data_IF_229110321596
#
_entry.id   IF_229110321596
#
_cell.length_a   1.000
_cell.length_b   1.000
_cell.length_c   1.000
_cell.angle_alpha   90.00
_cell.angle_beta   90.00
_cell.angle_gamma   90.00
#
_symmetry.space_group_name_H-M   'P 1'
#
loop_
_entity.id
_entity.type
_entity.pdbx_description
1 polymer ?
#
# COMPACT_ATOMS: atom_id res chain seq x y z
N UNK A 1 -9.63 -6.69 23.20
CA UNK A 1 -10.53 -7.75 22.15
C UNK A 1 -9.85 -8.58 21.78
N UNK A 2 -8.85 -8.22 20.75
CA UNK A 2 -7.41 -9.17 20.37
C UNK A 2 -7.25 -10.13 21.18
N UNK A 3 -7.06 -10.27 22.29
CA UNK A 3 -6.45 -11.35 22.89
C UNK A 3 -7.58 -12.60 22.63
N UNK A 4 -8.74 -12.34 22.80
CA UNK A 4 -9.76 -13.36 22.91
C UNK A 4 -9.46 -14.45 21.92
N UNK A 5 -9.84 -13.85 20.71
CA UNK A 5 -9.77 -14.74 19.54
C UNK A 5 -8.59 -15.66 18.97
N UNK A 6 -7.44 -15.27 19.83
CA UNK A 6 -6.41 -16.21 19.25
C UNK A 6 -6.50 -17.43 20.27
N UNK A 7 -7.49 -17.46 21.44
CA UNK A 7 -7.55 -18.55 22.47
C UNK A 7 -8.45 -19.30 21.77
N UNK A 8 -8.99 -18.89 20.50
CA UNK A 8 -10.31 -19.47 20.81
C UNK A 8 -9.52 -20.85 19.77
N UNK A 9 -9.98 -22.25 20.12
CA UNK A 9 -9.26 -23.47 19.30
C UNK A 9 -10.60 -23.76 17.61
N UNK A 10 -11.58 -23.26 17.85
CA UNK A 10 -12.29 -23.16 16.42
C UNK A 10 -12.06 -22.53 15.34
N UNK A 11 -12.05 -22.77 14.15
CA UNK A 11 -11.80 -21.62 12.83
C UNK A 11 -12.98 -20.79 12.84
N UNK A 12 -14.49 -21.85 12.90
CA UNK A 12 -15.64 -21.72 12.67
C UNK A 12 -15.90 -20.29 13.67
N UNK A 13 -15.67 -20.30 14.94
CA UNK A 13 -16.22 -19.47 16.32
C UNK A 13 -15.08 -18.18 15.69
N UNK A 14 -13.73 -18.24 15.39
CA UNK A 14 -13.06 -17.16 15.06
C UNK A 14 -13.74 -16.45 13.73
N UNK A 15 -14.18 -16.66 12.71
CA UNK A 15 -15.26 -16.51 11.68
C UNK A 15 -16.43 -16.08 11.98
N UNK A 16 -16.91 -16.57 12.74
CA UNK A 16 -18.69 -15.88 13.77
C UNK A 16 -18.18 -14.25 14.52
N UNK A 17 -16.79 -14.22 15.25
CA UNK A 17 -16.34 -13.26 15.86
C UNK A 17 -15.94 -12.52 14.93
N UNK A 18 -15.08 -12.32 13.51
CA UNK A 18 -14.55 -11.65 12.61
C UNK A 18 -16.06 -10.64 12.18
N UNK A 19 -16.78 -11.47 11.71
CA UNK A 19 -18.04 -11.19 11.61
C UNK A 19 -19.22 -10.05 12.31
N UNK A 20 -18.67 -10.57 14.14
CA UNK A 20 -19.45 -9.18 14.88
C UNK A 20 -18.53 -8.34 14.54
N UNK A 21 -17.59 -8.35 14.40
CA UNK A 21 -16.02 -7.35 14.61
C UNK A 21 -16.36 -6.44 13.60
N UNK A 22 -16.35 -6.68 12.24
CA UNK A 22 -16.72 -6.00 10.84
C UNK A 22 -17.96 -5.34 11.05
N UNK A 23 -19.30 -5.64 11.76
CA UNK A 23 -19.94 -5.46 11.66
C UNK A 23 -21.11 -6.02 10.32
N UNK A 24 -20.74 -6.87 9.87
CA UNK A 24 -21.58 -7.27 8.81
C UNK A 24 -22.54 -8.08 8.63
N UNK A 25 -23.31 -7.39 8.71
CA UNK A 25 -24.79 -7.76 9.37
C UNK A 25 -25.27 -8.70 8.46
N UNK A 26 -25.05 -8.43 6.68
CA UNK A 26 -25.43 -9.02 5.54
C UNK A 26 -24.59 -9.79 5.14
N UNK A 27 -23.95 -10.38 5.61
CA UNK A 27 -23.13 -11.71 5.29
C UNK A 27 -21.96 -10.79 3.60
N UNK A 28 -21.83 -9.73 3.49
CA UNK A 28 -21.40 -9.60 2.26
C UNK A 28 -19.90 -9.11 2.37
N UNK A 29 -18.53 -9.29 3.49
CA UNK A 29 -17.75 -8.94 3.19
C UNK A 29 -16.97 -10.05 4.40
N UNK A 30 -17.89 -11.01 4.99
CA UNK A 30 -17.16 -11.92 5.78
C UNK A 30 -17.05 -13.45 5.67
N UNK A 31 -17.08 -13.73 4.22
CA UNK A 31 -17.25 -14.75 3.62
C UNK A 31 -15.96 -15.55 3.76
N UNK A 32 -15.80 -16.41 4.89
CA UNK A 32 -14.57 -17.26 5.37
C UNK A 32 -13.63 -15.97 6.28
N UNK A 33 -13.91 -14.69 6.82
CA UNK A 33 -13.05 -13.92 7.30
C UNK A 33 -12.68 -14.46 8.97
N UNK A 34 -10.90 -14.34 8.88
CA UNK A 34 -10.81 -14.99 9.79
C UNK A 34 -9.89 -13.69 10.32
N UNK A 35 -9.65 -12.84 11.36
CA UNK A 35 -8.79 -11.76 11.61
C UNK A 35 -7.43 -12.24 12.28
N UNK A 36 -7.84 -13.43 12.70
CA UNK A 36 -6.30 -14.39 13.62
C UNK A 36 -5.27 -15.08 12.03
N UNK A 37 -5.91 -14.90 11.58
CA UNK A 37 -5.67 -15.82 10.66
C UNK A 37 -4.06 -15.37 10.09
N UNK A 38 -2.80 -15.84 10.45
CA UNK A 38 -1.20 -15.44 10.03
C UNK A 38 -1.03 -15.44 8.61
N UNK A 39 -1.87 -15.69 7.49
CA UNK A 39 -1.81 -15.63 6.14
C UNK A 39 -2.74 -15.13 5.15
N UNK A 40 -3.34 -14.94 5.92
CA UNK A 40 -4.60 -13.73 5.70
C UNK A 40 -3.59 -12.32 5.21
N UNK A 41 -3.97 -11.77 3.65
CA UNK A 41 -3.80 -10.72 3.43
C UNK A 41 -4.31 -9.29 3.95
N UNK A 42 -3.83 -8.08 4.53
CA UNK A 42 -4.54 -6.73 5.20
C UNK A 42 -5.00 -6.22 4.28
N UNK A 43 -6.19 -6.00 4.48
CA UNK A 43 -6.95 -5.02 3.81
C UNK A 43 -6.36 -3.91 3.53
N UNK A 44 -7.06 -3.12 2.34
CA UNK A 44 -6.44 -1.86 2.08
C UNK A 44 -6.71 -0.72 3.41
N UNK A 45 -7.93 -0.89 4.42
CA UNK A 45 -8.80 0.06 5.27
C UNK A 45 -7.60 -0.39 6.47
N UNK A 46 -7.02 -1.88 6.79
CA UNK A 46 -6.22 -1.81 8.20
C UNK A 46 -5.10 -1.27 7.82
N UNK A 47 -4.24 -1.31 6.22
CA UNK A 47 -3.15 -0.34 5.99
C UNK A 47 -2.86 0.80 5.96
N UNK A 48 -4.27 1.12 5.41
CA UNK A 48 -4.28 2.63 5.60
C UNK A 48 -4.32 3.50 7.04
N UNK A 49 -4.60 2.47 8.07
CA UNK A 49 -4.81 2.74 9.38
C UNK A 49 -3.86 2.77 10.23
N UNK A 50 -3.42 1.78 9.95
CA UNK A 50 -1.62 1.53 10.38
C UNK A 50 -0.47 2.34 10.01
N UNK A 51 -0.53 2.40 8.93
CA UNK A 51 0.52 3.01 8.05
C UNK A 51 -0.04 4.77 8.47
N UNK A 52 -1.34 5.60 8.68
CA UNK A 52 -1.43 6.48 8.48
C UNK A 52 -0.98 7.05 10.45
N UNK A 53 -1.07 6.37 11.52
CA UNK A 53 -0.86 6.25 12.82
C UNK A 53 1.23 6.02 12.38
N UNK A 54 1.70 5.37 12.09
CA UNK A 54 2.94 5.78 11.92
C UNK A 54 3.39 7.06 11.21
N UNK A 55 2.53 7.18 10.02
CA UNK A 55 3.14 8.45 9.62
C UNK A 55 2.85 9.82 10.49
N UNK A 56 2.09 10.20 11.38
CA UNK A 56 1.17 10.92 12.34
C UNK A 56 2.64 10.83 13.58
N UNK A 57 3.42 9.96 13.37
CA UNK A 57 4.57 9.78 14.55
C UNK A 57 6.19 9.81 13.95
N UNK A 58 5.87 10.15 12.42
CA UNK A 58 7.01 10.49 11.32
C UNK A 58 7.42 11.72 11.38
N UNK A 59 8.39 12.13 11.35
CA UNK A 59 8.58 13.85 10.25
C UNK A 59 9.22 13.70 8.88
N UNK A 60 8.11 14.58 8.73
CA UNK A 60 8.23 14.64 7.18
C UNK A 60 8.25 13.06 6.40
N UNK A 61 7.37 12.98 6.57
CA UNK A 61 6.59 11.33 5.83
C UNK A 61 5.20 11.80 5.42
N UNK A 62 4.49 11.32 4.16
CA UNK A 62 3.31 10.67 4.47
C UNK A 62 2.98 9.81 3.76
N UNK A 63 1.87 9.13 4.00
CA UNK A 63 1.38 8.21 3.67
C UNK A 63 0.14 8.46 2.89
N UNK A 64 0.20 7.47 1.32
CA UNK A 64 -0.95 7.91 0.23
C UNK A 64 -1.46 6.66 0.83
N UNK A 65 -2.82 6.74 0.09
CA UNK A 65 -4.14 5.85 0.57
C UNK A 65 -3.31 4.48 -0.62
N UNK A 66 -3.37 2.80 0.47
CA UNK A 66 -3.37 1.91 -0.27
C UNK A 66 -4.41 1.52 -1.35
N UNK A 67 -3.46 1.28 -2.83
CA UNK A 67 -4.08 1.03 -4.10
C UNK A 67 -3.87 0.04 -4.44
N UNK A 68 -4.62 -0.91 -5.55
CA UNK A 68 -3.70 -1.75 -6.52
C UNK A 68 -2.90 -1.54 -7.17
N UNK A 69 -2.36 -2.27 -8.06
CA UNK A 69 -1.34 -2.06 -9.63
C UNK A 69 -1.72 -1.01 -10.51
N UNK A 70 -2.96 -1.51 -11.25
CA UNK A 70 -3.36 -0.99 -12.21
C UNK A 70 -4.86 -0.44 -11.95
N UNK A 71 -4.64 0.86 -12.59
CA UNK A 71 -6.17 1.38 -12.88
C UNK A 71 -7.30 0.13 -13.27
N UNK A 72 -8.48 -0.04 -13.13
CA UNK A 72 -9.35 -1.14 -13.93
C UNK A 72 -10.03 -0.95 -15.00
N UNK A 73 -9.82 -1.78 -15.75
CA UNK A 73 -9.42 -1.85 -17.08
C UNK A 73 -8.66 -0.80 -17.79
N UNK A 74 -7.44 -0.51 -17.29
CA UNK A 74 -6.50 -0.20 -17.98
C UNK A 74 -5.14 -0.41 -17.85
N UNK A 75 -4.08 -0.17 -18.97
CA UNK A 75 -2.54 -0.03 -18.66
C UNK A 75 -1.68 0.83 -17.57
N UNK A 76 -2.56 1.80 -17.19
CA UNK A 76 -1.89 3.17 -16.49
C UNK A 76 -2.19 2.29 -15.19
N UNK A 77 -1.33 2.60 -14.15
CA UNK A 77 -0.68 2.20 -12.72
C UNK A 77 -1.74 3.42 -11.85
N UNK A 78 -1.99 3.42 -10.80
CA UNK A 78 -2.49 4.51 -10.10
C UNK A 78 -1.20 5.24 -9.45
N UNK A 79 -0.19 4.93 -9.43
CA UNK A 79 0.68 5.31 -9.30
C UNK A 79 1.22 6.27 -10.14
N UNK A 80 1.18 5.97 -11.58
CA UNK A 80 0.91 6.84 -12.85
C UNK A 80 0.37 8.06 -12.66
N UNK A 81 -0.65 8.18 -12.18
CA UNK A 81 -1.49 8.83 -12.00
C UNK A 81 -1.51 9.68 -10.75
N UNK A 82 -1.18 9.53 -9.88
CA UNK A 82 -1.13 10.06 -8.57
C UNK A 82 0.62 10.82 -9.06
N UNK A 83 1.33 10.38 -9.70
CA UNK A 83 2.71 11.55 -10.16
C UNK A 83 2.78 12.51 -10.95
N UNK A 84 1.66 12.12 -11.78
CA UNK A 84 1.63 12.93 -12.74
C UNK A 84 0.36 13.99 -12.35
N UNK A 85 -0.37 13.88 -11.38
CA UNK A 85 -1.49 14.76 -10.61
C UNK A 85 -0.51 15.73 -9.91
N UNK A 86 0.63 15.17 -8.62
CA UNK A 86 1.09 15.86 -8.19
C UNK A 86 2.54 16.59 -8.71
N UNK A 87 3.15 16.27 -9.75
CA UNK A 87 4.24 17.25 -10.42
C UNK A 87 3.36 18.07 -11.38
N UNK A 88 2.47 17.75 -11.75
CA UNK A 88 1.65 18.56 -12.55
C UNK A 88 1.21 20.02 -11.55
N UNK A 89 0.76 19.58 -10.32
CA UNK A 89 0.59 20.64 -9.55
C UNK A 89 1.31 21.21 -8.91
N UNK A 90 2.48 20.86 -8.32
CA UNK A 90 3.27 21.31 -7.81
C UNK A 90 5.01 20.52 -8.56
N UNK A 91 5.92 21.75 -9.05
CA UNK A 91 7.27 20.74 -9.92
C UNK A 91 8.27 20.58 -8.41
N UNK A 92 7.65 21.16 -7.29
CA UNK A 92 8.33 21.24 -6.28
C UNK A 92 8.54 19.87 -5.41
N UNK A 93 7.01 19.02 -6.04
CA UNK A 93 6.90 17.96 -5.04
C UNK A 93 7.91 16.95 -5.56
N UNK A 94 8.24 16.21 -4.81
CA UNK A 94 7.66 15.44 -3.20
C UNK A 94 8.48 16.47 -2.72
N UNK A 95 7.97 17.48 -1.39
CA UNK A 95 8.24 18.18 0.00
C UNK A 95 8.68 17.25 1.30
N UNK A 96 8.04 15.64 0.93
CA UNK A 96 8.06 14.87 2.01
C UNK A 96 8.41 13.51 1.57
N UNK A 97 8.39 12.46 2.45
CA UNK A 97 9.06 11.34 2.30
C UNK A 97 7.26 11.21 1.52
N UNK A 98 7.18 10.60 0.82
CA UNK A 98 6.01 9.54 -0.01
C UNK A 98 5.87 8.36 -0.05
N UNK A 99 4.57 7.79 0.71
CA UNK A 99 5.18 6.19 0.81
C UNK A 99 3.54 5.75 0.20
N UNK A 100 3.47 4.81 -1.07
CA UNK A 100 2.73 4.04 -1.66
C UNK A 100 2.26 2.62 -1.58
N UNK A 101 1.47 2.74 -0.73
CA UNK A 101 1.20 0.77 -0.63
C UNK A 101 -0.05 0.68 -2.02
N UNK A 102 1.20 -0.47 -2.35
CA UNK A 102 0.40 -1.03 -3.90
C UNK A 102 0.13 -2.41 -3.85
N UNK A 103 -0.88 -3.08 -3.82
CA UNK A 103 -1.46 -4.03 -3.71
C UNK A 103 -1.03 -4.95 -5.98
N UNK A 104 -0.68 -5.58 -5.66
CA UNK A 104 0.03 -5.97 -7.17
C UNK A 104 -1.17 -7.67 -7.55
N UNK A 105 -2.18 -7.92 -6.79
CA UNK A 105 -2.83 -8.73 -6.81
C UNK A 105 -3.29 -9.77 -6.33
N UNK A 106 -1.84 -10.07 -5.24
CA UNK A 106 -1.59 -11.35 -4.61
C UNK A 106 -0.51 -10.75 -3.08
N UNK A 107 0.07 -9.84 -3.69
CA UNK A 107 1.12 -9.37 -2.47
C UNK A 107 1.24 -8.42 -2.41
N UNK A 108 1.04 -6.98 -0.99
CA UNK A 108 1.49 -5.68 -1.11
C UNK A 108 3.23 -5.48 -1.01
N UNK A 109 3.30 -4.47 -1.87
CA UNK A 109 4.40 -3.51 -2.01
C UNK A 109 4.53 -2.38 -1.75
N UNK A 110 5.59 -1.78 -0.99
CA UNK A 110 5.67 -0.09 -0.44
C UNK A 110 6.70 0.36 -1.47
N UNK A 111 6.03 1.49 -2.13
CA UNK A 111 7.37 2.09 -2.82
C UNK A 111 7.15 4.06 -1.91
N UNK A 112 8.38 3.91 -2.09
CA UNK A 112 8.69 5.49 -1.40
C UNK A 112 9.61 6.16 -2.51
N UNK A 113 8.77 6.90 -2.67
CA UNK A 113 9.61 8.53 -3.33
C UNK A 113 10.11 9.56 -1.76
N UNK A 114 11.33 9.87 -2.80
CA UNK A 114 11.80 10.83 -1.70
C UNK A 114 12.33 11.91 -2.97
N UNK A 115 12.59 13.46 -2.41
CA UNK A 115 13.13 14.24 -3.05
C UNK A 115 14.93 14.55 -2.71
N UNK A 116 15.59 14.16 -3.60
CA UNK A 116 17.46 14.28 -3.07
C UNK A 116 18.17 14.74 -4.18
N UNK A 117 19.15 15.85 -3.20
CA UNK A 117 20.05 15.94 -4.15
C UNK A 117 21.16 15.16 -4.73
N UNK A 118 21.33 15.51 -6.07
CA UNK A 118 21.87 14.65 -6.66
C UNK A 118 23.49 15.58 -6.41
N UNK A 119 24.61 14.52 -5.54
CA UNK A 119 25.90 15.32 -5.48
C UNK A 119 26.52 15.77 -6.39
N UNK A 120 26.35 14.98 -7.65
CA UNK A 120 27.02 14.97 -8.93
C UNK A 120 27.01 16.18 -10.04
N UNK A 121 25.67 17.12 -9.52
CA UNK A 121 25.12 18.00 -10.64
C UNK A 121 24.17 19.09 -9.57
N UNK A 122 24.34 18.54 -8.18
CA UNK A 122 23.52 19.62 -7.53
C UNK A 122 22.09 19.81 -7.72
N UNK A 123 21.51 19.14 -8.91
CA UNK A 123 20.23 18.94 -9.29
C UNK A 123 19.27 18.38 -8.04
N UNK A 124 18.28 18.63 -7.88
CA UNK A 124 17.20 17.56 -6.95
C UNK A 124 16.92 16.58 -7.83
N UNK A 125 16.72 15.53 -8.32
CA UNK A 125 16.28 13.74 -7.92
C UNK A 125 15.15 13.39 -7.63
N UNK A 126 14.47 12.65 -7.87
CA UNK A 126 13.12 12.26 -7.42
C UNK A 126 13.95 10.53 -7.19
N UNK A 127 14.21 10.07 -5.97
CA UNK A 127 14.31 8.85 -5.81
C UNK A 127 13.64 7.79 -5.24
N UNK A 128 13.33 6.74 -5.89
CA UNK A 128 12.16 5.63 -5.49
C UNK A 128 12.91 4.46 -5.37
N UNK A 129 12.12 3.98 -4.23
CA UNK A 129 12.98 2.63 -3.72
C UNK A 129 11.80 1.44 -3.44
N UNK A 130 12.10 0.43 -4.04
CA UNK A 130 11.26 -0.38 -3.79
C UNK A 130 10.94 -1.42 -2.74
N UNK A 131 9.66 -1.63 -1.89
CA UNK A 131 10.30 -2.95 -1.23
C UNK A 131 9.63 -3.90 -1.10
N UNK A 132 9.91 -4.74 -1.46
CA UNK A 132 9.09 -6.16 -1.80
C UNK A 132 9.78 -7.16 -0.84
N UNK A 133 9.05 -7.97 -0.29
CA UNK A 133 9.18 -8.70 0.97
C UNK A 133 8.48 -10.22 0.52
N UNK A 134 8.30 -10.34 -1.03
CA UNK A 134 7.81 -11.49 -1.11
C UNK A 134 8.64 -12.01 -2.57
N UNK A 135 7.87 -12.97 -3.16
CA UNK A 135 8.22 -13.17 -4.54
C UNK A 135 8.73 -12.02 -5.58
N UNK A 136 9.54 -12.27 -6.30
CA UNK A 136 10.11 -11.46 -7.84
C UNK A 136 8.76 -11.27 -8.58
N UNK A 137 8.66 -9.36 -8.91
CA UNK A 137 7.27 -9.32 -9.55
C UNK A 137 7.46 -9.81 -11.17
N UNK A 138 6.64 -10.00 -11.76
CA UNK A 138 6.49 -10.40 -13.01
C UNK A 138 6.89 -10.02 -13.83
N UNK A 139 7.49 -10.20 -15.09
CA UNK A 139 8.25 -8.91 -15.97
C UNK A 139 7.05 -8.14 -16.23
N UNK A 140 5.93 -8.10 -16.59
CA UNK A 140 5.09 -7.06 -16.72
C UNK A 140 4.90 -6.01 -15.85
N UNK A 141 4.81 -6.54 -14.57
CA UNK A 141 4.85 -5.51 -13.39
C UNK A 141 5.51 -4.58 -12.85
N UNK A 142 7.02 -5.60 -12.91
CA UNK A 142 8.28 -4.95 -13.01
C UNK A 142 8.56 -3.53 -13.80
N UNK A 143 8.05 -4.15 -15.42
CA UNK A 143 8.29 -3.22 -16.43
C UNK A 143 7.16 -2.02 -15.94
N UNK A 144 5.78 -2.17 -15.84
CA UNK A 144 5.22 -0.96 -15.48
C UNK A 144 5.81 -0.27 -14.48
N UNK A 145 6.28 -0.83 -13.25
CA UNK A 145 6.79 0.22 -12.29
C UNK A 145 7.98 0.76 -13.08
N UNK A 146 9.14 0.45 -13.47
CA UNK A 146 10.17 0.99 -14.13
C UNK A 146 9.79 2.02 -15.17
N UNK A 147 8.86 1.88 -16.27
CA UNK A 147 8.50 2.92 -17.08
C UNK A 147 7.92 3.94 -16.04
N UNK A 148 7.27 4.10 -15.54
CA UNK A 148 6.51 5.12 -14.46
C UNK A 148 7.47 5.74 -13.50
N UNK A 149 9.03 4.79 -12.67
CA UNK A 149 9.92 5.51 -12.36
C UNK A 149 11.01 6.48 -13.35
N UNK A 150 10.98 5.85 -14.63
CA UNK A 150 11.95 6.20 -14.98
C UNK A 150 11.62 7.46 -15.80
N UNK A 151 9.96 7.93 -16.41
CA UNK A 151 9.63 9.29 -16.18
C UNK A 151 10.18 10.31 -15.71
N UNK A 152 10.35 10.55 -14.21
CA UNK A 152 10.59 11.44 -13.48
C UNK A 152 11.68 11.39 -12.83
#
# INVERSE_FOLDING_TARGET
MTIIGDEIPLISEKQSLSKVLLNDENNELSDGTNFWDKNRQLTTDEIACYLQKIAANAKNTQVNYPTGLYVPYSTRTHLEDALNENIKSDPSWPNEVQLFPINTGGHWILVSLQKIVNKKNNKLQIKCVIFNSLRALGYDKENSLKRVINSF
#
